data_IF_755762329652
#
_entry.id   IF_755762329652
#
_cell.length_a   1.000
_cell.length_b   1.000
_cell.length_c   1.000
_cell.angle_alpha   90.00
_cell.angle_beta   90.00
_cell.angle_gamma   90.00
#
_symmetry.space_group_name_H-M   'P 1'
#
loop_
_entity.id
_entity.type
_entity.pdbx_description
1 polymer ?
#
# COMPACT_ATOMS: atom_id res chain seq x y z
N UNK A 1 1.03 36.78 30.18
CA UNK A 1 1.05 35.07 30.23
C UNK A 1 0.53 34.46 29.14
N UNK A 2 1.35 34.02 27.61
CA UNK A 2 0.98 33.22 26.72
C UNK A 2 1.91 32.05 26.69
N UNK A 3 2.64 31.12 27.22
CA UNK A 3 3.48 30.18 27.39
C UNK A 3 2.53 28.59 27.37
N UNK A 4 1.28 28.70 27.81
CA UNK A 4 0.30 27.58 27.86
C UNK A 4 -0.14 27.05 26.35
N UNK A 5 -0.08 27.74 25.79
CA UNK A 5 -1.02 27.37 24.41
C UNK A 5 0.33 27.25 23.73
N UNK A 6 1.43 27.08 23.22
CA UNK A 6 2.09 27.16 22.11
C UNK A 6 2.77 25.58 22.59
N UNK A 7 2.57 25.21 23.96
CA UNK A 7 3.32 23.88 24.20
C UNK A 7 2.21 23.06 24.07
N UNK A 8 1.24 23.05 24.40
CA UNK A 8 -0.26 22.27 24.12
C UNK A 8 -0.59 21.77 22.83
N UNK A 9 -0.69 23.16 21.79
CA UNK A 9 -0.25 22.90 20.49
C UNK A 9 0.99 22.19 19.94
N UNK A 10 1.68 22.63 20.54
CA UNK A 10 3.39 21.62 19.78
C UNK A 10 3.08 20.31 19.96
N UNK A 11 2.30 20.09 21.36
CA UNK A 11 2.39 18.49 21.77
C UNK A 11 0.83 17.66 21.12
N UNK A 12 0.06 18.33 20.54
CA UNK A 12 -1.39 17.73 20.06
C UNK A 12 -1.03 18.06 18.81
N UNK A 13 -0.07 18.67 18.19
CA UNK A 13 0.38 18.46 16.85
C UNK A 13 1.38 17.08 16.29
N UNK A 14 2.28 17.27 17.42
CA UNK A 14 3.06 16.05 17.39
C UNK A 14 2.78 14.61 17.92
N UNK A 15 1.29 14.87 18.44
CA UNK A 15 0.42 13.18 19.10
C UNK A 15 -0.38 13.10 17.91
N UNK A 16 -0.72 14.07 16.54
CA UNK A 16 -1.70 13.83 15.49
C UNK A 16 -0.70 13.09 14.80
N UNK A 17 0.46 13.85 14.13
CA UNK A 17 1.33 13.53 13.71
C UNK A 17 2.22 11.86 13.90
N UNK A 18 2.28 11.41 15.17
CA UNK A 18 2.48 10.10 15.65
C UNK A 18 1.67 8.95 15.20
N UNK A 19 0.14 9.51 15.33
CA UNK A 19 -1.26 8.82 15.36
C UNK A 19 -0.86 8.72 13.89
N UNK A 20 -0.97 9.47 13.00
CA UNK A 20 -1.11 9.69 11.38
C UNK A 20 0.23 8.46 10.70
N UNK A 21 1.64 8.51 11.38
CA UNK A 21 2.69 7.76 10.74
C UNK A 21 2.26 6.37 11.54
N UNK A 22 1.53 6.28 12.92
CA UNK A 22 1.46 4.56 13.61
C UNK A 22 0.35 4.15 12.42
N UNK A 23 -1.09 4.71 12.22
CA UNK A 23 -2.12 4.32 11.41
C UNK A 23 -1.47 3.90 9.87
N UNK A 24 -0.65 4.33 9.52
CA UNK A 24 0.27 4.41 8.34
C UNK A 24 0.77 2.92 7.92
N UNK A 25 2.08 2.94 8.99
CA UNK A 25 2.69 1.83 9.37
C UNK A 25 1.78 0.58 9.61
N UNK A 26 0.78 0.59 10.45
CA UNK A 26 -0.23 -0.94 10.58
C UNK A 26 -0.74 -1.02 9.67
N UNK A 27 -1.33 -0.12 8.54
CA UNK A 27 -1.85 -0.50 7.12
C UNK A 27 -1.04 -1.27 5.78
N UNK A 28 0.36 -0.68 6.14
CA UNK A 28 1.07 -1.31 5.26
C UNK A 28 1.35 -2.64 5.68
N UNK A 29 1.96 -2.61 7.16
CA UNK A 29 2.22 -3.79 7.24
C UNK A 29 0.89 -4.99 7.22
N UNK A 30 -0.12 -4.84 8.00
CA UNK A 30 -1.01 -5.60 7.55
C UNK A 30 -1.23 -6.09 5.93
N UNK A 31 -1.19 -5.01 4.46
CA UNK A 31 -1.12 -5.11 3.28
C UNK A 31 -0.28 -5.63 2.65
N UNK A 32 1.14 -5.82 3.21
CA UNK A 32 2.35 -6.81 2.61
C UNK A 32 2.11 -7.73 3.66
N UNK A 33 2.05 -8.22 4.35
CA UNK A 33 1.56 -9.29 5.55
C UNK A 33 0.30 -10.15 4.46
N UNK A 34 -0.59 -9.39 3.94
CA UNK A 34 -1.65 -10.50 3.07
C UNK A 34 -0.89 -10.90 1.43
N UNK A 35 -0.38 -10.00 1.20
CA UNK A 35 0.16 -10.03 -0.22
C UNK A 35 1.55 -11.15 -0.09
N UNK A 36 2.38 -10.98 0.87
CA UNK A 36 3.13 -11.93 1.06
C UNK A 36 2.76 -13.24 1.60
N UNK A 37 1.67 -13.61 1.98
CA UNK A 37 0.99 -14.94 2.39
C UNK A 37 0.40 -15.33 1.08
N UNK A 38 -0.23 -14.61 0.02
CA UNK A 38 -0.86 -15.14 -0.90
C UNK A 38 0.74 -15.91 -2.17
N UNK A 39 1.62 -15.27 -1.74
CA UNK A 39 2.98 -15.24 -2.60
C UNK A 39 3.16 -17.08 -1.90
N UNK A 40 3.47 -17.64 -0.91
CA UNK A 40 3.43 -18.42 -0.15
C UNK A 40 2.23 -19.18 0.10
N UNK A 41 1.68 -18.73 0.21
CA UNK A 41 -0.21 -19.64 -0.22
C UNK A 41 0.07 -20.40 -2.10
N UNK A 42 0.24 -19.70 -2.82
CA UNK A 42 0.70 -20.08 -3.91
C UNK A 42 1.72 -20.93 -4.20
N UNK A 43 2.76 -20.28 -3.34
CA UNK A 43 4.20 -21.48 -3.89
C UNK A 43 3.86 -23.11 -3.24
N UNK A 44 3.13 -22.75 -1.81
CA UNK A 44 3.08 -23.93 -1.40
C UNK A 44 2.45 -25.10 -1.96
N UNK A 45 0.92 -24.17 -2.76
CA UNK A 45 0.06 -25.20 -3.53
C UNK A 45 0.81 -25.94 -4.49
N UNK A 46 1.70 -25.04 -5.84
CA UNK A 46 2.25 -24.94 -6.55
C UNK A 46 3.32 -26.41 -6.29
N UNK A 47 4.03 -26.16 -5.47
CA UNK A 47 4.82 -27.37 -4.64
C UNK A 47 4.42 -28.66 -4.34
N UNK A 48 2.92 -28.47 -4.18
CA UNK A 48 2.09 -29.63 -3.32
C UNK A 48 1.82 -30.39 -4.91
N UNK A 49 1.34 -29.04 -5.80
CA UNK A 49 0.86 -29.99 -6.81
C UNK A 49 1.76 -30.67 -7.65
N UNK A 50 2.73 -30.20 -7.44
CA UNK A 50 3.91 -30.92 -8.80
C UNK A 50 4.59 -32.15 -7.46
N UNK A 51 4.47 -32.45 -6.52
CA UNK A 51 5.32 -33.20 -5.12
C UNK A 51 3.96 -34.54 -5.16
N UNK A 52 2.97 -33.79 -5.18
CA UNK A 52 1.25 -34.96 -4.99
C UNK A 52 1.28 -35.27 -6.71
N UNK A 53 1.53 -35.08 -7.92
CA UNK A 53 1.31 -35.68 -9.02
C UNK A 53 1.31 -37.10 -9.02
N UNK A 54 1.99 -37.42 -8.70
CA UNK A 54 2.26 -38.53 -8.37
C UNK A 54 1.70 -39.90 -7.24
N UNK A 55 0.95 -39.08 -6.86
CA UNK A 55 -0.22 -39.65 -5.54
C UNK A 55 -1.77 -39.82 -6.04
N UNK A 56 -1.36 -39.02 -7.02
CA UNK A 56 -2.98 -38.10 -7.52
C UNK A 56 -3.46 -39.23 -8.75
N UNK A 57 -3.88 -40.64 -8.27
CA UNK A 57 -4.07 -41.28 -9.60
C UNK A 57 -5.45 -40.73 -10.56
N UNK A 58 -5.02 -40.85 -11.94
CA UNK A 58 -6.56 -40.90 -12.09
C UNK A 58 -6.96 -39.57 -12.98
N UNK A 59 -5.71 -38.23 -12.26
CA UNK A 59 -5.88 -36.97 -12.43
C UNK A 59 -4.79 -36.62 -13.73
N UNK A 60 -5.70 -36.21 -15.25
CA UNK A 60 -5.02 -35.89 -16.44
C UNK A 60 -4.20 -34.76 -16.70
N UNK A 61 -2.95 -35.01 -17.16
CA UNK A 61 -2.16 -34.17 -17.48
C UNK A 61 -2.22 -33.08 -17.28
N UNK A 62 -3.46 -32.57 -18.52
CA UNK A 62 -4.13 -30.95 -18.37
C UNK A 62 -4.48 -30.59 -17.45
N UNK A 63 -5.00 -31.29 -16.29
CA UNK A 63 -5.65 -30.58 -15.06
C UNK A 63 -4.72 -30.21 -14.55
N UNK A 64 -2.86 -31.25 -13.83
CA UNK A 64 -2.23 -30.66 -13.36
C UNK A 64 -1.04 -29.40 -13.70
N UNK A 65 -1.56 -29.54 -15.18
CA UNK A 65 -0.63 -28.52 -15.96
C UNK A 65 -1.11 -27.51 -15.53
N UNK A 66 -2.70 -27.48 -16.11
CA UNK A 66 -3.46 -25.73 -15.74
C UNK A 66 -3.31 -25.67 -14.10
N UNK A 67 -3.35 -26.40 -13.19
CA UNK A 67 -3.41 -26.06 -11.56
C UNK A 67 -2.05 -25.17 -11.29
N UNK A 68 -0.97 -26.01 -11.91
CA UNK A 68 0.46 -25.72 -11.72
C UNK A 68 0.39 -24.37 -12.48
N UNK A 69 0.35 -23.99 -13.81
CA UNK A 69 -0.01 -23.27 -14.34
C UNK A 69 -0.72 -21.73 -13.54
N UNK A 70 -1.75 -22.28 -12.98
CA UNK A 70 -2.78 -20.86 -12.18
C UNK A 70 -1.60 -20.08 -10.61
N UNK A 71 -1.05 -21.31 -10.12
CA UNK A 71 -0.01 -21.33 -9.09
C UNK A 71 0.61 -20.68 -9.57
N UNK A 72 1.64 -20.76 -10.57
CA UNK A 72 2.44 -20.12 -10.94
C UNK A 72 2.18 -18.65 -11.08
N UNK A 73 1.48 -18.54 -11.90
CA UNK A 73 0.59 -17.34 -12.35
C UNK A 73 0.60 -16.45 -11.42
N UNK A 74 0.03 -16.80 -10.37
CA UNK A 74 -0.77 -16.55 -8.95
C UNK A 74 -0.22 -15.68 -8.41
N UNK A 75 1.73 -16.80 -8.16
CA UNK A 75 2.30 -15.97 -7.25
C UNK A 75 3.18 -14.84 -8.13
N UNK A 76 3.44 -15.10 -9.57
CA UNK A 76 3.69 -13.70 -10.46
C UNK A 76 3.22 -12.24 -9.70
N UNK A 77 1.39 -12.75 -10.16
CA UNK A 77 0.91 -11.60 -9.86
C UNK A 77 0.96 -11.10 -8.43
N UNK A 78 1.11 -12.00 -7.09
CA UNK A 78 1.03 -11.82 -6.36
C UNK A 78 2.95 -10.40 -5.75
N UNK A 79 3.56 -10.69 -6.27
CA UNK A 79 5.07 -10.61 -6.55
C UNK A 79 4.83 -9.04 -6.85
N UNK A 80 3.80 -9.44 -8.50
CA UNK A 80 3.54 -7.67 -8.84
C UNK A 80 3.22 -6.97 -7.87
N UNK A 81 1.87 -7.44 -7.22
CA UNK A 81 0.82 -6.61 -6.77
C UNK A 81 1.89 -5.71 -4.97
N UNK A 82 2.96 -6.52 -4.49
CA UNK A 82 4.26 -6.48 -3.91
C UNK A 82 4.86 -5.14 -4.21
N UNK A 83 5.38 -5.26 -5.23
CA UNK A 83 6.22 -4.41 -6.19
C UNK A 83 5.30 -2.87 -6.19
N UNK A 84 4.12 -3.06 -7.01
CA UNK A 84 3.47 -2.01 -6.97
C UNK A 84 3.05 -1.00 -5.77
N UNK A 85 3.05 -1.84 -4.61
CA UNK A 85 2.80 -1.42 -2.92
C UNK A 85 4.20 -0.49 -2.99
N UNK A 86 4.99 -1.13 -3.44
CA UNK A 86 6.54 -0.44 -2.57
C UNK A 86 6.78 0.75 -3.20
N UNK A 87 6.18 0.52 -4.56
CA UNK A 87 6.62 1.72 -5.67
C UNK A 87 5.59 2.86 -4.87
N UNK A 88 4.46 2.58 -4.49
CA UNK A 88 3.72 3.63 -4.12
C UNK A 88 3.95 4.08 -2.56
N UNK A 89 4.36 3.29 -2.08
CA UNK A 89 4.90 3.46 -0.64
C UNK A 89 5.80 4.73 -0.83
N UNK A 90 7.34 4.47 -1.92
CA UNK A 90 8.50 5.47 -1.78
C UNK A 90 7.75 6.51 -2.36
N UNK A 91 6.73 6.53 -3.56
CA UNK A 91 6.34 7.90 -4.04
C UNK A 91 5.61 8.95 -2.72
N UNK A 92 4.98 7.95 -2.12
CA UNK A 92 4.06 8.78 -1.15
C UNK A 92 4.94 9.44 -0.27
N UNK A 93 5.89 8.57 0.96
CA UNK A 93 7.01 8.93 1.20
C UNK A 93 7.66 10.29 1.06
N UNK A 94 7.75 10.73 -0.60
CA UNK A 94 8.10 11.49 -0.93
C UNK A 94 7.63 12.58 -1.11
N UNK A 95 6.36 12.49 -1.41
CA UNK A 95 5.09 13.31 -1.54
C UNK A 95 5.10 14.16 -0.07
N UNK A 96 4.97 13.76 1.26
CA UNK A 96 4.86 13.93 2.37
C UNK A 96 5.99 14.98 3.01
N UNK A 97 7.24 14.16 2.55
CA UNK A 97 8.43 15.07 2.94
C UNK A 97 8.49 16.06 2.18
N UNK A 98 8.20 16.63 1.07
CA UNK A 98 7.94 17.26 0.29
C UNK A 98 6.84 18.60 0.78
N UNK A 99 5.85 18.20 1.44
CA UNK A 99 4.87 18.68 1.97
C UNK A 99 5.28 19.24 3.52
N UNK A 100 5.61 18.67 4.43
CA UNK A 100 6.17 18.89 5.56
C UNK A 100 7.25 20.28 5.13
N UNK A 101 8.25 19.76 4.42
CA UNK A 101 9.32 21.26 3.76
C UNK A 101 8.40 22.47 3.85
N UNK A 102 6.62 22.12 2.83
CA UNK A 102 6.47 23.35 2.33
C UNK A 102 5.55 23.95 3.77
N UNK A 103 5.33 23.18 4.69
CA UNK A 103 4.60 23.81 5.83
C UNK A 103 5.39 24.27 6.57
N UNK A 104 7.07 23.11 6.73
CA UNK A 104 7.94 23.61 7.79
C UNK A 104 8.22 25.46 7.18
N UNK A 105 8.49 25.87 5.64
CA UNK A 105 8.74 27.45 5.07
C UNK A 105 7.97 28.30 5.47
N UNK A 106 6.53 27.55 5.41
CA UNK A 106 5.25 28.58 5.35
C UNK A 106 5.55 28.84 7.13
N UNK A 107 5.63 28.18 7.99
CA UNK A 107 5.74 28.66 9.44
C UNK A 107 6.86 29.83 9.60
N UNK A 108 8.27 29.23 9.04
CA UNK A 108 9.17 30.10 9.15
C UNK A 108 8.67 31.44 8.84
N UNK A 109 7.96 31.26 7.52
CA UNK A 109 7.92 32.23 7.08
C UNK A 109 6.97 33.50 8.00
N UNK A 110 6.06 32.62 8.70
CA UNK A 110 4.73 33.42 9.01
C UNK A 110 5.55 34.02 10.64
N UNK A 111 6.91 33.11 11.23
CA UNK A 111 7.31 33.77 12.44
C UNK A 111 8.16 34.90 12.26
N UNK A 112 8.77 34.76 11.32
CA UNK A 112 9.98 35.91 10.62
C UNK A 112 8.72 37.11 10.37
N UNK A 113 7.53 37.04 9.95
CA UNK A 113 6.66 38.12 9.40
C UNK A 113 5.96 38.95 10.62
N UNK A 114 6.29 38.13 11.68
CA UNK A 114 5.65 38.71 13.14
C UNK A 114 6.99 39.52 13.58
N UNK A 115 8.22 39.75 13.24
CA UNK A 115 8.87 40.80 13.38
C UNK A 115 9.43 41.91 12.44
N UNK A 116 8.81 41.69 11.26
CA UNK A 116 8.64 42.89 10.49
C UNK A 116 7.06 42.97 9.77
N UNK A 117 6.23 43.17 10.33
CA UNK A 117 4.70 42.93 9.92
C UNK A 117 4.62 43.71 8.80
N UNK A 118 5.09 44.65 8.37
CA UNK A 118 4.91 46.03 6.54
C UNK A 118 5.60 45.30 5.60
N UNK A 119 6.60 43.69 5.60
CA UNK A 119 6.86 43.83 4.32
C UNK A 119 6.30 42.96 3.05
N UNK A 120 5.77 43.58 2.43
CA UNK A 120 4.67 42.91 1.43
C UNK A 120 5.37 42.05 0.79
N UNK A 121 6.98 41.88 0.57
CA UNK A 121 7.27 40.61 -0.09
C UNK A 121 7.23 39.53 0.83
N UNK A 122 7.22 39.54 1.96
CA UNK A 122 6.75 38.57 3.06
C UNK A 122 5.27 37.97 3.08
N UNK A 123 4.41 38.67 3.06
CA UNK A 123 2.77 38.55 3.20
C UNK A 123 3.10 38.04 1.49
N UNK A 124 3.63 38.43 0.36
CA UNK A 124 3.32 37.72 -1.20
C UNK A 124 3.99 36.30 -0.89
N UNK A 125 5.09 36.03 -0.49
CA UNK A 125 5.49 34.47 -0.55
C UNK A 125 4.86 33.83 0.84
N UNK A 126 4.08 34.27 2.09
CA UNK A 126 3.05 33.81 2.73
C UNK A 126 2.28 32.91 1.65
N UNK A 127 1.21 34.37 1.20
CA UNK A 127 0.37 33.58 0.25
C UNK A 127 0.40 32.57 -0.74
N UNK A 128 1.51 32.85 -1.58
CA UNK A 128 2.13 31.73 -2.28
C UNK A 128 2.20 30.46 -1.87
N UNK A 129 3.01 30.39 -0.65
CA UNK A 129 2.78 29.12 0.07
C UNK A 129 1.45 28.80 0.22
N UNK A 130 0.64 29.37 1.07
CA UNK A 130 -0.78 29.09 1.40
C UNK A 130 -1.39 28.33 0.13
N UNK A 131 -1.67 29.34 -1.10
CA UNK A 131 -1.74 28.81 -2.42
C UNK A 131 -1.61 27.49 -2.79
N UNK A 132 0.15 27.39 -2.58
CA UNK A 132 0.34 25.98 -3.04
C UNK A 132 0.16 24.60 -2.07
N UNK A 133 -0.54 25.08 -1.01
CA UNK A 133 -0.84 24.46 -0.14
C UNK A 133 -2.11 23.80 -0.13
N UNK A 134 -2.84 24.53 -0.27
CA UNK A 134 -4.48 24.39 -0.53
C UNK A 134 -4.78 24.35 -1.82
N UNK A 135 -4.11 24.11 -3.11
CA UNK A 135 -4.19 23.96 -4.46
C UNK A 135 -3.83 22.83 -4.62
N UNK A 136 -3.08 21.51 -3.60
CA UNK A 136 -2.76 20.67 -3.13
C UNK A 136 -4.09 19.95 -2.93
N UNK A 137 -5.29 19.17 -4.09
CA UNK A 137 -5.99 18.10 -3.11
C UNK A 137 -5.68 17.40 -1.68
N UNK A 138 -6.13 17.18 -0.53
CA UNK A 138 -6.05 15.93 0.07
C UNK A 138 -6.19 14.51 -0.62
N UNK A 139 -5.10 14.58 -1.27
CA UNK A 139 -5.64 12.98 -2.24
C UNK A 139 -4.94 12.12 -1.15
N UNK A 140 -6.41 11.52 -0.30
CA UNK A 140 -6.52 10.70 0.43
C UNK A 140 -5.75 9.37 -0.34
N UNK A 141 -4.53 8.96 0.30
CA UNK A 141 -3.66 7.75 -0.24
C UNK A 141 -4.51 6.56 -0.64
N UNK A 142 -5.09 6.90 -1.80
CA UNK A 142 -6.06 5.50 -1.72
C UNK A 142 -5.44 4.78 -2.31
N UNK A 143 -5.56 3.38 -2.19
CA UNK A 143 -4.69 2.27 -1.84
C UNK A 143 -4.75 1.65 -3.37
N UNK A 144 -3.72 1.72 -3.92
CA UNK A 144 -2.93 1.53 -5.41
C UNK A 144 -3.81 0.47 -6.28
N UNK A 145 -4.88 0.85 -6.90
CA UNK A 145 -5.63 0.47 -7.81
C UNK A 145 -5.45 -0.96 -8.42
N UNK A 146 -3.95 -0.69 -8.78
CA UNK A 146 -3.28 -1.47 -10.05
C UNK A 146 -2.51 -2.73 -8.54
N UNK A 147 -2.74 -2.20 -7.56
CA UNK A 147 -1.90 -3.10 -6.67
C UNK A 147 -2.94 -4.41 -6.01
N UNK A 148 -3.95 -3.62 -5.90
CA UNK A 148 -5.89 -4.29 -5.66
C UNK A 148 -5.88 -4.96 -6.47
N UNK A 149 -5.91 -5.10 -7.87
CA UNK A 149 -6.54 -5.88 -9.15
C UNK A 149 -5.77 -6.69 -9.15
N UNK A 150 -4.13 -6.91 -8.77
CA UNK A 150 -3.42 -8.06 -8.96
C UNK A 150 -3.54 -8.41 -7.63
N UNK A 151 -3.71 -7.95 -6.72
CA UNK A 151 -4.25 -8.90 -5.50
C UNK A 151 -5.14 -9.97 -5.75
N UNK A 152 -6.29 -9.13 -6.32
CA UNK A 152 -7.32 -10.47 -6.27
C UNK A 152 -7.02 -11.63 -7.70
N UNK A 153 -6.40 -10.77 -8.69
CA UNK A 153 -6.50 -11.76 -9.76
C UNK A 153 -5.17 -12.93 -9.28
N UNK A 154 -4.25 -12.91 -8.20
CA UNK A 154 -3.76 -13.88 -7.37
C UNK A 154 -4.83 -14.81 -6.30
N UNK A 155 -5.58 -14.22 -5.75
CA UNK A 155 -6.54 -15.02 -5.00
C UNK A 155 -7.29 -15.81 -6.29
N UNK A 156 -7.68 -15.15 -6.98
CA UNK A 156 -8.53 -15.62 -8.64
C UNK A 156 -8.36 -16.75 -8.48
N UNK A 157 -6.50 -16.89 -8.99
CA UNK A 157 -5.64 -17.97 -10.09
C UNK A 157 -5.46 -19.02 -8.79
N UNK A 158 -5.58 -18.54 -7.32
CA UNK A 158 -5.28 -19.86 -6.46
C UNK A 158 -6.46 -20.54 -6.04
N UNK A 159 -7.71 -19.98 -5.98
CA UNK A 159 -8.87 -20.90 -6.06
C UNK A 159 -9.07 -21.28 -7.50
N UNK A 160 -8.91 -21.02 -8.51
CA UNK A 160 -9.34 -21.57 -9.83
C UNK A 160 -8.45 -22.86 -9.95
N UNK A 161 -6.70 -22.66 -9.36
CA UNK A 161 -5.83 -23.77 -9.53
C UNK A 161 -6.11 -24.53 -8.48
N UNK A 162 -6.87 -24.34 -7.45
CA UNK A 162 -7.74 -25.52 -5.73
C UNK A 162 -8.75 -26.16 -6.93
N UNK A 163 -9.89 -25.48 -7.45
CA UNK A 163 -11.01 -26.34 -8.48
C UNK A 163 -10.49 -26.97 -9.32
N UNK A 164 -9.82 -26.50 -9.96
CA UNK A 164 -9.48 -27.27 -11.25
C UNK A 164 -9.17 -29.00 -10.79
N UNK A 165 -8.38 -29.11 -9.80
CA UNK A 165 -8.20 -30.25 -9.13
C UNK A 165 -9.21 -30.63 -8.38
N UNK A 166 -9.53 -29.89 -7.40
CA UNK A 166 -10.90 -30.80 -6.59
C UNK A 166 -12.00 -30.94 -7.29
N UNK A 167 -12.63 -29.94 -8.00
CA UNK A 167 -13.75 -29.93 -9.03
C UNK A 167 -13.69 -31.49 -10.22
N UNK A 168 -12.25 -31.38 -10.61
CA UNK A 168 -12.64 -32.58 -11.49
C UNK A 168 -12.85 -34.09 -10.83
N UNK A 169 -12.10 -34.24 -9.56
CA UNK A 169 -12.08 -35.44 -8.82
C UNK A 169 -13.43 -35.32 -8.10
N UNK A 170 -14.13 -34.69 -7.89
CA UNK A 170 -15.75 -34.86 -7.24
C UNK A 170 -16.58 -35.19 -8.47
N UNK A 171 -16.36 -34.79 -9.75
CA UNK A 171 -16.74 -34.78 -10.93
C UNK A 171 -16.13 -36.27 -11.37
N UNK A 172 -15.70 -36.96 -10.95
CA UNK A 172 -14.88 -38.59 -11.27
C UNK A 172 -15.64 -39.46 -10.64
N UNK A 173 -16.19 -38.69 -9.85
CA UNK A 173 -16.79 -40.14 -8.58
C UNK A 173 -18.18 -40.17 -8.77
N UNK A 174 -18.87 -39.30 -9.46
CA UNK A 174 -20.41 -39.55 -10.17
C UNK A 174 -20.51 -39.86 -11.22
#
# INVERSE_FOLDING_TARGET
MPDVDVTLAARMRDDAWQMAIHERAQRDQVTQRIRFGLVVLNGASLATVLGASSLLDNLPDTILAFSASSFALGIAAAGWALESHQNYLIASAGRWSANAMKRERLRALIEFSHVNANDEKTLAAIEKLFNEMTGEPEVLFQPDTASIWKQYTSRGLWVVGMLSIVGYKIWSLI
#
